data_IF_473071647900
#
_entry.id   IF_473071647900
#
_cell.length_a   1.000
_cell.length_b   1.000
_cell.length_c   1.000
_cell.angle_alpha   90.00
_cell.angle_beta   90.00
_cell.angle_gamma   90.00
#
_symmetry.space_group_name_H-M   'P 1'
#
loop_
_entity.id
_entity.type
_entity.pdbx_description
1 polymer ?
#
# COMPACT_ATOMS: atom_id res chain seq x y z
N UNK A 1 -15.87 11.71 0.77
CA UNK A 1 -14.72 11.18 0.19
C UNK A 1 -14.90 11.07 -1.43
N UNK A 2 -13.91 11.19 -2.16
CA UNK A 2 -13.76 10.97 -3.78
C UNK A 2 -15.03 9.62 -4.22
N UNK A 3 -15.83 10.14 -5.42
CA UNK A 3 -16.99 9.13 -5.73
C UNK A 3 -15.93 7.69 -6.14
N UNK A 4 -15.20 7.86 -6.78
CA UNK A 4 -14.48 6.36 -7.53
C UNK A 4 -13.72 5.40 -6.08
N UNK A 5 -13.16 5.93 -5.41
CA UNK A 5 -12.69 5.45 -3.75
C UNK A 5 -14.01 4.95 -3.21
N UNK A 6 -15.33 5.58 -3.10
CA UNK A 6 -16.47 5.43 -2.70
C UNK A 6 -17.02 3.57 -3.20
N UNK A 7 -17.04 4.08 -4.17
CA UNK A 7 -17.09 2.47 -5.22
C UNK A 7 -15.78 1.55 -5.47
N UNK A 8 -15.04 1.93 -5.42
CA UNK A 8 -13.86 0.73 -4.76
C UNK A 8 -14.00 0.23 -3.61
N UNK A 9 -14.12 0.93 -2.81
CA UNK A 9 -14.78 0.35 -1.21
C UNK A 9 -16.05 -0.67 -1.08
N UNK A 10 -16.90 0.33 -1.74
CA UNK A 10 -18.28 -0.62 -2.15
C UNK A 10 -17.94 -2.37 -2.96
N UNK A 11 -17.15 -2.40 -3.79
CA UNK A 11 -16.73 -3.05 -4.58
C UNK A 11 -17.38 -3.28 -6.01
N UNK A 12 -17.60 -1.78 -5.80
CA UNK A 12 -18.36 -1.32 -7.44
C UNK A 12 -17.20 -1.47 -8.46
N UNK A 13 -15.91 -1.18 -8.18
CA UNK A 13 -14.53 -1.19 -9.18
C UNK A 13 -13.95 -2.29 -8.95
N UNK A 14 -12.86 -2.83 -9.87
CA UNK A 14 -11.91 -3.71 -9.42
C UNK A 14 -10.79 -3.53 -8.78
N UNK A 15 -11.14 -3.73 -6.93
CA UNK A 15 -9.97 -2.86 -6.57
C UNK A 15 -8.45 -3.28 -6.64
N UNK A 16 -7.61 -4.58 -7.62
CA UNK A 16 -6.99 -4.94 -7.91
C UNK A 16 -6.11 -3.99 -8.93
N UNK A 17 -7.13 -3.77 -10.27
CA UNK A 17 -6.60 -2.87 -11.19
C UNK A 17 -6.82 -1.58 -10.75
N UNK A 18 -7.13 -1.18 -10.16
CA UNK A 18 -7.35 0.29 -9.20
C UNK A 18 -6.34 0.54 -8.74
N UNK A 19 -5.52 -0.40 -7.76
CA UNK A 19 -4.24 -0.20 -7.10
C UNK A 19 -3.32 -0.67 -8.17
N UNK A 20 -3.39 -1.22 -9.00
CA UNK A 20 -2.14 -1.07 -10.38
C UNK A 20 -2.33 0.21 -11.08
N UNK A 21 -3.31 0.74 -11.48
CA UNK A 21 -3.25 2.07 -11.92
C UNK A 21 -2.76 3.06 -11.40
N UNK A 22 -3.57 3.11 -10.29
CA UNK A 22 -3.07 4.01 -9.19
C UNK A 22 -1.01 4.08 -9.04
N UNK A 23 -0.50 2.98 -8.76
CA UNK A 23 1.15 2.49 -9.03
C UNK A 23 1.46 3.56 -9.66
N UNK A 24 1.27 3.23 -11.44
CA UNK A 24 1.77 3.25 -12.39
C UNK A 24 1.51 5.33 -12.55
N UNK A 25 0.04 6.05 -12.35
CA UNK A 25 0.01 6.97 -12.44
C UNK A 25 0.75 7.72 -11.45
N UNK A 26 1.23 7.27 -10.18
CA UNK A 26 2.33 7.73 -9.18
C UNK A 26 3.57 7.85 -9.60
N UNK A 27 3.79 6.38 -10.28
CA UNK A 27 5.44 6.49 -10.81
C UNK A 27 5.63 7.36 -12.02
N UNK A 28 4.58 7.40 -12.94
CA UNK A 28 4.83 8.20 -14.19
C UNK A 28 4.16 9.59 -14.49
N UNK A 29 4.08 9.94 -13.25
CA UNK A 29 2.85 11.31 -13.62
C UNK A 29 3.22 12.15 -12.20
N UNK A 30 3.01 13.29 -11.79
CA UNK A 30 3.57 14.18 -10.97
C UNK A 30 2.08 14.08 -10.02
N UNK A 31 1.54 12.67 -10.23
CA UNK A 31 0.50 12.44 -9.33
C UNK A 31 0.67 11.95 -7.55
N UNK A 32 0.65 12.97 -6.68
CA UNK A 32 1.03 12.60 -5.32
C UNK A 32 0.58 11.49 -4.81
N UNK A 33 1.41 10.27 -3.67
CA UNK A 33 1.00 9.78 -3.21
C UNK A 33 0.17 9.95 -1.86
N UNK A 34 0.82 10.63 -1.02
CA UNK A 34 -0.43 11.26 0.34
C UNK A 34 -1.75 11.46 -0.37
N UNK A 35 -1.97 11.98 -0.75
CA UNK A 35 -3.34 12.38 -1.27
C UNK A 35 -4.23 11.11 -1.55
N UNK A 36 -3.78 10.41 -2.32
CA UNK A 36 -4.32 8.79 -2.53
C UNK A 36 -4.35 8.11 -1.26
N UNK A 37 -2.88 8.13 -0.21
CA UNK A 37 -2.96 7.23 1.11
C UNK A 37 -4.30 8.12 2.08
N UNK A 38 -4.05 9.19 1.74
CA UNK A 38 -5.41 9.79 2.68
C UNK A 38 -6.96 9.53 2.00
N UNK A 39 -7.05 9.60 1.05
CA UNK A 39 -8.50 8.73 0.69
C UNK A 39 -8.67 7.17 0.40
N UNK A 40 -7.24 6.97 0.94
CA UNK A 40 -7.73 5.52 1.55
C UNK A 40 -7.76 4.89 2.65
N UNK A 41 -7.57 5.70 3.38
CA UNK A 41 -7.16 5.90 5.06
C UNK A 41 -8.79 5.88 5.33
N UNK A 42 -9.60 7.24 4.77
CA UNK A 42 -10.52 7.57 5.01
C UNK A 42 -11.63 6.60 4.46
N UNK A 43 -11.41 5.53 3.18
CA UNK A 43 -12.65 4.38 2.98
C UNK A 43 -12.01 3.28 3.90
N UNK A 44 -10.73 2.78 4.32
CA UNK A 44 -10.73 1.91 5.74
C UNK A 44 -11.99 2.22 6.61
N UNK A 45 -11.58 3.72 6.76
CA UNK A 45 -12.28 4.04 8.30
C UNK A 45 -14.15 3.90 8.02
N UNK A 46 -14.14 3.84 6.62
CA UNK A 46 -15.81 3.74 6.42
C UNK A 46 -16.61 2.32 6.13
N UNK A 47 -15.57 1.38 6.67
CA UNK A 47 -15.63 -0.20 6.57
C UNK A 47 -15.05 -0.49 5.19
N UNK A 48 -14.22 0.22 4.09
CA UNK A 48 -14.06 -0.95 3.51
C UNK A 48 -12.69 -1.14 3.36
N UNK A 49 -12.26 -1.54 4.34
CA UNK A 49 -11.03 -1.92 4.58
C UNK A 49 -10.40 -3.47 3.67
N UNK A 50 -11.55 -4.14 3.17
CA UNK A 50 -11.29 -5.16 2.37
C UNK A 50 -10.78 -4.84 0.99
N UNK A 51 -11.11 -4.16 0.79
CA UNK A 51 -11.00 -2.95 -0.94
C UNK A 51 -9.93 -2.69 -0.70
N UNK A 52 -9.79 -1.78 0.14
CA UNK A 52 -8.48 -1.09 0.49
C UNK A 52 -7.14 -2.14 0.74
N UNK A 53 -7.69 -2.86 1.36
CA UNK A 53 -6.33 -4.29 1.38
C UNK A 53 -6.22 -4.37 -0.12
N UNK A 54 -6.71 -5.01 -0.91
CA UNK A 54 -7.16 -5.07 -2.08
C UNK A 54 -5.96 -4.37 -3.21
N UNK A 55 -6.87 -3.41 -2.86
CA UNK A 55 -5.73 -1.82 -3.64
C UNK A 55 -4.51 -1.37 -3.41
N UNK A 56 -3.99 -1.71 -2.08
CA UNK A 56 -2.51 -1.59 -1.70
C UNK A 56 -1.47 -2.56 -1.65
N UNK A 57 -2.27 -4.28 -1.88
CA UNK A 57 -1.73 -5.08 -2.24
C UNK A 57 -1.02 -5.59 -3.32
N UNK A 58 -2.10 -4.76 -4.68
CA UNK A 58 -2.19 -4.25 -6.08
C UNK A 58 -1.19 -3.70 -6.14
N UNK A 59 -0.68 -2.16 -5.20
CA UNK A 59 -0.10 -1.18 -5.33
C UNK A 59 1.08 -1.52 -5.33
N UNK A 60 1.02 -1.59 -4.13
CA UNK A 60 2.81 -2.20 -3.95
C UNK A 60 4.33 -2.27 -4.24
N UNK A 61 3.82 -3.60 -4.53
CA UNK A 61 4.73 -3.87 -6.26
C UNK A 61 5.29 -3.14 -6.78
N UNK A 62 4.34 -2.42 -7.21
CA UNK A 62 4.68 -1.42 -8.47
C UNK A 62 5.33 0.04 -7.84
N UNK A 63 4.47 0.55 -6.66
CA UNK A 63 4.91 1.78 -6.00
C UNK A 63 6.11 1.13 -5.62
N UNK A 64 6.92 0.23 -4.92
CA UNK A 64 7.92 0.41 -4.01
C UNK A 64 9.51 0.63 -5.12
N UNK A 65 10.31 1.26 -4.17
CA UNK A 65 11.48 1.23 -5.07
C UNK A 65 11.79 0.00 -5.11
N UNK A 66 12.86 -0.38 -5.93
CA UNK A 66 13.49 -1.97 -6.10
C UNK A 66 14.94 -1.85 -5.26
N UNK A 67 14.65 -2.48 -3.95
CA UNK A 67 15.83 -2.97 -3.34
C UNK A 67 17.21 -3.07 -4.07
N UNK A 68 18.00 -2.04 -3.70
CA UNK A 68 19.59 -1.78 -4.32
C UNK A 68 19.19 -1.10 -5.64
N UNK A 69 18.44 -0.73 -6.07
CA UNK A 69 17.90 -0.06 -7.36
C UNK A 69 18.21 1.31 -7.74
N UNK A 70 19.27 2.09 -6.50
CA UNK A 70 19.75 3.07 -6.81
C UNK A 70 18.74 4.36 -5.63
N UNK A 71 17.40 4.00 -6.24
CA UNK A 71 16.13 4.81 -5.56
C UNK A 71 15.68 3.93 -4.10
N UNK A 72 15.77 5.31 -3.13
CA UNK A 72 15.63 5.25 -1.85
C UNK A 72 14.19 5.63 -1.25
N UNK A 73 13.40 4.80 -0.90
CA UNK A 73 12.47 5.44 -0.20
C UNK A 73 12.20 5.95 0.38
N UNK A 74 11.29 7.36 0.07
CA UNK A 74 11.08 8.72 0.96
C UNK A 74 9.81 8.06 2.17
N UNK A 75 9.27 9.34 2.97
CA UNK A 75 8.50 9.08 3.63
C UNK A 75 7.09 8.54 3.37
N UNK A 76 6.38 9.03 2.06
CA UNK A 76 5.08 8.63 1.28
C UNK A 76 5.19 7.00 1.25
N UNK A 77 6.23 6.21 0.79
CA UNK A 77 6.70 5.08 1.00
C UNK A 77 6.40 4.74 2.47
N UNK A 78 6.93 4.77 3.58
CA UNK A 78 6.71 4.54 5.14
C UNK A 78 4.95 4.35 5.02
N UNK A 79 4.61 5.94 4.65
CA UNK A 79 2.88 5.75 4.72
C UNK A 79 2.20 5.02 4.47
N UNK A 80 2.51 4.88 3.52
CA UNK A 80 2.17 3.55 2.00
C UNK A 80 1.88 2.01 3.22
N UNK A 81 3.28 1.61 3.51
CA UNK A 81 3.58 0.09 4.24
C UNK A 81 2.57 0.63 5.53
N UNK A 82 2.93 1.52 5.80
CA UNK A 82 2.06 1.74 7.51
C UNK A 82 0.68 1.39 7.30
N UNK A 83 -0.06 2.18 6.76
CA UNK A 83 -1.77 2.31 6.23
C UNK A 83 -1.38 0.51 5.75
N UNK A 84 -0.87 0.01 4.77
CA UNK A 84 -1.12 -1.84 4.45
C UNK A 84 -1.26 -2.18 5.83
N UNK A 85 -0.44 -1.90 6.45
CA UNK A 85 0.05 -3.27 7.88
C UNK A 85 -1.12 -2.79 8.72
N UNK A 86 -1.60 -1.91 8.85
CA UNK A 86 -2.91 -0.70 9.70
C UNK A 86 -4.51 -1.71 9.01
N UNK A 87 -4.56 -1.91 7.79
CA UNK A 87 -5.35 -2.59 7.07
C UNK A 87 -5.44 -4.03 6.70
N UNK A 88 -4.44 -4.43 6.37
CA UNK A 88 -4.09 -6.30 6.66
C UNK A 88 -4.75 -6.68 8.15
N UNK A 89 -4.52 -5.91 8.79
CA UNK A 89 -5.13 -6.13 10.62
C UNK A 89 -6.51 -6.27 10.01
N UNK A 90 -7.30 -5.23 9.96
CA UNK A 90 -8.40 -5.24 9.82
C UNK A 90 -8.96 -5.98 8.93
N UNK A 91 -8.15 -6.37 7.68
CA UNK A 91 -9.21 -7.49 6.59
C UNK A 91 -8.56 -8.62 7.13
N UNK A 92 -8.43 -8.96 7.92
CA UNK A 92 -7.39 -10.31 8.75
C UNK A 92 -6.68 -10.73 7.00
N UNK A 93 -5.68 -10.22 6.68
CA UNK A 93 -5.33 -10.46 5.15
C UNK A 93 -4.09 -11.67 6.01
N UNK A 94 -3.76 -12.29 4.78
CA UNK A 94 -2.69 -13.30 4.84
C UNK A 94 -1.94 -13.54 3.51
N UNK A 95 -1.28 -13.80 2.94
CA UNK A 95 -0.03 -14.38 1.96
C UNK A 95 0.74 -13.32 1.53
N UNK A 96 2.40 -13.75 0.88
CA UNK A 96 3.12 -12.86 0.63
C UNK A 96 3.26 -11.70 0.18
N UNK A 97 4.17 -10.68 0.00
CA UNK A 97 4.04 -9.29 -0.58
C UNK A 97 5.65 -9.18 -0.53
N UNK A 98 6.40 -10.00 -1.75
CA UNK A 98 7.80 -10.42 -2.09
C UNK A 98 8.50 -9.03 -1.66
N UNK A 99 8.25 -7.98 -2.56
CA UNK A 99 9.04 -6.87 -2.54
C UNK A 99 9.10 -5.83 -1.00
N UNK A 100 8.31 -6.41 0.01
CA UNK A 100 7.78 -6.05 1.36
C UNK A 100 8.64 -7.00 2.31
N UNK A 101 8.92 -8.23 2.21
CA UNK A 101 9.67 -9.33 2.37
C UNK A 101 11.23 -8.95 1.99
N UNK A 102 11.54 -8.16 1.11
CA UNK A 102 12.97 -8.05 0.68
C UNK A 102 13.06 -6.50 1.18
N UNK A 103 12.21 -6.01 1.33
CA UNK A 103 12.72 -4.51 2.11
C UNK A 103 12.78 -4.81 4.22
N UNK A 104 12.06 -5.33 4.17
CA UNK A 104 12.29 -5.91 5.34
C UNK A 104 13.80 -6.71 5.65
N UNK A 105 13.94 -7.46 5.06
CA UNK A 105 15.39 -8.41 5.47
C UNK A 105 16.39 -7.48 4.84
N UNK A 106 16.33 -6.26 4.26
CA UNK A 106 17.35 -5.56 4.10
C UNK A 106 18.21 -4.94 4.90
N UNK A 107 18.10 -5.13 6.07
CA UNK A 107 19.28 -4.69 7.52
C UNK A 107 19.38 -3.32 7.72
N UNK A 108 18.35 -2.42 7.38
CA UNK A 108 18.30 -1.06 7.20
C UNK A 108 17.35 -0.60 8.45
N UNK A 109 17.96 0.13 9.50
CA UNK A 109 17.78 0.68 10.54
C UNK A 109 16.16 2.34 10.54
N UNK A 110 15.63 2.06 8.95
CA UNK A 110 14.85 2.96 8.64
C UNK A 110 13.06 2.64 8.88
N UNK A 111 12.73 3.93 9.38
CA UNK A 111 11.15 4.03 9.78
C UNK A 111 10.37 2.86 8.62
N UNK A 112 10.73 3.47 7.18
CA UNK A 112 10.55 2.33 6.21
C UNK A 112 10.62 0.49 6.17
N UNK A 113 11.69 -0.02 6.83
CA UNK A 113 12.28 -1.08 6.51
C UNK A 113 11.56 -1.62 8.03
N UNK A 114 10.84 -0.70 9.32
CA UNK A 114 10.46 -1.49 10.17
C UNK A 114 8.97 -1.45 10.18
N UNK A 115 8.07 -0.83 8.86
CA UNK A 115 6.49 -1.02 8.80
C UNK A 115 6.76 -1.81 7.49
N UNK A 116 7.79 -2.46 7.03
CA UNK A 116 7.92 -3.49 5.96
C UNK A 116 8.12 -5.08 7.00
N UNK A 117 8.67 -4.95 8.15
CA UNK A 117 8.98 -5.86 8.78
C UNK A 117 7.41 -6.18 9.34
N UNK A 118 6.60 -5.07 9.74
CA UNK A 118 5.49 -5.02 10.65
C UNK A 118 4.69 -5.60 9.81
N UNK A 119 4.43 -5.44 8.80
CA UNK A 119 3.28 -5.81 7.11
C UNK A 119 3.74 -6.97 7.24
N UNK A 120 5.11 -7.60 7.03
CA UNK A 120 5.85 -9.14 6.43
C UNK A 120 4.75 -9.98 7.35
N UNK A 121 5.17 -9.31 8.92
CA UNK A 121 4.86 -10.28 10.19
C UNK A 121 3.71 -10.29 10.44
N UNK A 122 2.64 -9.69 9.81
CA UNK A 122 1.03 -9.80 9.74
C UNK A 122 0.31 -10.28 8.54
N UNK A 123 0.99 -10.31 7.69
CA UNK A 123 1.04 -11.51 6.33
C UNK A 123 0.99 -12.84 6.80
N UNK A 124 1.61 -13.29 7.76
CA UNK A 124 1.72 -15.08 8.38
C UNK A 124 0.81 -15.51 8.57
#
# INVERSE_FOLDING_TARGET
MPLLLRMAAGGDLPAEAVGRQLALLIRRTWFELRPVLASLTEAARQGGHRQVWEILRSMLPLLLPTPGGGERPGIAHSEAVALAADVATWAEAHGEIPIVSAHAASGRRSRFARECARLRDQLR
#
